data_IF_192387279078
#
_entry.id   IF_192387279078
#
_cell.length_a   1.000
_cell.length_b   1.000
_cell.length_c   1.000
_cell.angle_alpha   90.00
_cell.angle_beta   90.00
_cell.angle_gamma   90.00
#
_symmetry.space_group_name_H-M   'P 1'
#
loop_
_entity.id
_entity.type
_entity.pdbx_description
1 polymer ?
#
# COMPACT_ATOMS: atom_id res chain seq x y z
N UNK A 1 -64.83 -32.12 17.85
CA UNK A 1 -63.62 -32.34 18.14
C UNK A 1 -62.23 -31.52 18.13
N UNK A 2 -62.39 -30.67 17.62
CA UNK A 2 -61.42 -29.87 16.43
C UNK A 2 -60.51 -28.63 17.38
N UNK A 3 -59.37 -28.65 17.70
CA UNK A 3 -57.97 -27.98 18.86
C UNK A 3 -57.73 -27.08 17.33
N UNK A 4 -58.35 -25.48 17.47
CA UNK A 4 -57.81 -24.33 16.64
C UNK A 4 -56.50 -23.93 17.50
N UNK A 5 -54.96 -23.50 17.18
CA UNK A 5 -54.52 -23.44 17.50
C UNK A 5 -53.89 -21.89 17.03
N UNK A 6 -53.58 -20.91 18.05
CA UNK A 6 -53.21 -19.86 17.42
C UNK A 6 -51.85 -19.53 17.00
N UNK A 7 -51.51 -19.30 15.69
CA UNK A 7 -50.29 -18.76 15.32
C UNK A 7 -50.16 -17.11 15.66
N UNK A 8 -48.81 -17.10 16.58
CA UNK A 8 -48.02 -15.87 16.70
C UNK A 8 -47.18 -15.46 15.43
N UNK A 9 -47.97 -14.52 14.67
CA UNK A 9 -47.14 -13.90 13.71
C UNK A 9 -45.80 -12.72 14.20
N UNK A 10 -44.81 -13.40 14.26
CA UNK A 10 -43.45 -12.58 14.62
C UNK A 10 -42.84 -11.75 13.39
N UNK A 11 -43.30 -10.78 13.28
CA UNK A 11 -41.97 -9.67 12.34
C UNK A 11 -40.92 -9.68 12.46
N UNK A 12 -40.18 -10.79 11.35
CA UNK A 12 -38.76 -11.00 11.18
C UNK A 12 -38.31 -9.26 10.55
N UNK A 13 -37.22 -8.79 11.68
CA UNK A 13 -37.14 -7.53 10.90
C UNK A 13 -35.64 -8.11 11.08
N UNK A 14 -35.25 -8.06 9.40
CA UNK A 14 -34.03 -7.97 8.67
C UNK A 14 -33.50 -6.97 9.10
N UNK A 15 -32.65 -6.38 10.13
CA UNK A 15 -31.58 -5.60 9.93
C UNK A 15 -30.45 -5.73 9.12
N UNK A 16 -30.37 -4.92 7.81
CA UNK A 16 -29.24 -4.81 7.38
C UNK A 16 -28.11 -4.03 7.33
N UNK A 17 -27.34 -4.20 8.62
CA UNK A 17 -25.66 -4.14 8.99
C UNK A 17 -25.72 -2.91 7.63
N UNK A 18 -25.52 -2.05 7.17
CA UNK A 18 -24.85 -1.43 6.61
C UNK A 18 -23.06 -1.66 6.99
N UNK A 19 -22.64 -2.27 5.98
CA UNK A 19 -21.13 -2.80 6.45
C UNK A 19 -20.72 -1.46 5.03
N UNK A 20 -20.23 -0.17 5.72
CA UNK A 20 -19.61 0.88 5.37
C UNK A 20 -18.64 0.32 5.07
N UNK A 21 -17.44 -0.35 3.83
CA UNK A 21 -16.57 -0.19 3.44
C UNK A 21 -15.34 0.82 3.54
N UNK A 22 -14.88 1.68 4.77
CA UNK A 22 -14.51 2.70 4.89
C UNK A 22 -12.89 3.03 4.32
N UNK A 23 -12.12 1.93 4.30
CA UNK A 23 -10.63 1.47 3.71
C UNK A 23 -11.29 2.13 1.88
N UNK A 24 -12.36 1.82 1.32
CA UNK A 24 -12.27 2.24 -0.14
C UNK A 24 -12.29 4.00 -0.13
N UNK A 25 -12.39 4.84 0.93
CA UNK A 25 -12.42 6.05 0.61
C UNK A 25 -11.28 7.04 1.28
N UNK A 26 -10.13 5.90 1.98
CA UNK A 26 -8.99 6.63 2.57
C UNK A 26 -8.27 6.72 1.18
N UNK A 27 -7.13 7.96 1.12
CA UNK A 27 -6.15 7.98 0.52
C UNK A 27 -5.61 6.52 0.22
N UNK A 28 -4.64 6.14 -0.72
CA UNK A 28 -3.13 5.34 -1.00
C UNK A 28 -1.83 6.09 0.08
N UNK A 29 -1.20 5.30 0.53
CA UNK A 29 0.07 5.17 1.48
C UNK A 29 0.79 6.16 0.57
N UNK A 30 0.84 5.87 -1.07
CA UNK A 30 1.74 7.22 -1.94
C UNK A 30 0.91 8.05 -1.64
N UNK A 31 -0.40 8.48 -2.20
CA UNK A 31 -1.05 9.37 -2.10
C UNK A 31 -0.54 10.84 -0.71
N UNK A 32 -0.68 10.02 0.52
CA UNK A 32 0.20 10.45 1.08
C UNK A 32 1.41 10.85 1.42
N UNK A 33 1.87 9.73 1.14
CA UNK A 33 3.50 9.82 1.27
C UNK A 33 3.83 11.71 0.53
N UNK A 34 3.06 11.45 -1.04
CA UNK A 34 3.42 12.71 -1.72
C UNK A 34 2.62 13.85 -1.28
N UNK A 35 1.59 14.08 -0.62
CA UNK A 35 1.22 15.46 -0.03
C UNK A 35 1.93 15.50 1.35
N UNK A 36 2.96 14.68 2.03
CA UNK A 36 3.31 15.30 3.36
C UNK A 36 4.90 15.08 2.92
N UNK A 37 5.30 14.80 2.12
CA UNK A 37 6.80 15.08 1.39
C UNK A 37 7.22 16.08 0.32
N UNK A 38 5.50 16.41 -0.25
CA UNK A 38 6.10 17.48 -1.59
C UNK A 38 6.44 17.10 -2.44
N UNK A 39 7.14 15.86 -2.50
CA UNK A 39 7.69 15.01 -3.83
C UNK A 39 6.37 14.00 -4.84
N UNK A 40 6.41 14.79 -5.71
CA UNK A 40 5.81 13.99 -6.84
C UNK A 40 5.30 12.27 -6.98
N UNK A 41 6.48 11.53 -6.51
CA UNK A 41 6.71 9.94 -6.57
C UNK A 41 7.23 9.65 -7.77
N UNK A 42 7.98 10.28 -8.49
CA UNK A 42 8.85 9.85 -9.97
C UNK A 42 10.38 9.82 -9.35
N UNK A 43 10.66 9.72 -8.49
CA UNK A 43 11.82 9.44 -8.53
C UNK A 43 12.77 7.88 -9.05
N UNK A 44 13.56 8.21 -9.76
CA UNK A 44 14.24 7.04 -10.14
C UNK A 44 15.45 6.42 -9.63
N UNK A 45 15.96 4.82 -9.05
CA UNK A 45 16.68 4.32 -8.35
C UNK A 45 17.52 3.86 -9.40
N UNK A 46 19.08 4.05 -9.74
CA UNK A 46 19.86 2.79 -10.52
C UNK A 46 19.99 1.76 -9.25
N UNK A 47 19.73 0.73 -10.50
CA UNK A 47 19.36 -1.01 -10.07
C UNK A 47 21.21 -1.39 -9.87
N UNK A 48 22.38 -0.81 -10.20
CA UNK A 48 23.12 -1.19 -9.81
C UNK A 48 23.72 -0.78 -8.20
N UNK A 49 22.85 0.88 -8.05
CA UNK A 49 23.05 1.39 -6.69
C UNK A 49 22.54 0.36 -5.39
N UNK A 50 21.33 -0.04 -5.93
CA UNK A 50 20.83 -0.48 -4.62
C UNK A 50 21.71 -1.73 -4.02
N UNK A 51 21.73 -1.19 -2.73
CA UNK A 51 22.61 -2.42 -1.85
C UNK A 51 21.93 -3.62 -1.32
N UNK A 52 20.33 -3.09 -1.00
CA UNK A 52 19.41 -4.03 -0.43
C UNK A 52 17.94 -3.20 0.06
N UNK A 53 17.14 -4.32 -0.43
CA UNK A 53 15.34 -3.43 0.14
C UNK A 53 15.06 -4.40 1.09
N UNK A 54 13.88 -3.97 1.61
CA UNK A 54 13.08 -4.70 2.49
C UNK A 54 11.53 -3.77 2.33
N UNK A 55 10.37 -5.66 1.80
CA UNK A 55 9.06 -5.06 1.89
C UNK A 55 8.34 -5.04 3.21
N UNK A 56 7.33 -4.22 3.21
CA UNK A 56 6.22 -4.15 4.19
C UNK A 56 5.10 -3.62 3.07
N UNK A 57 3.95 -5.07 3.33
CA UNK A 57 2.44 -4.55 2.47
C UNK A 57 3.00 -4.55 1.25
N UNK A 58 2.51 -3.16 0.56
CA UNK A 58 2.61 -2.78 -1.02
C UNK A 58 3.73 -1.77 -1.01
N UNK A 59 4.66 -1.34 0.39
CA UNK A 59 5.74 -0.52 0.43
C UNK A 59 7.11 -1.69 0.23
N UNK A 60 7.85 -0.54 -0.55
CA UNK A 60 9.31 -1.18 -0.82
C UNK A 60 10.60 -0.27 -0.05
N UNK A 61 11.35 -0.86 1.03
CA UNK A 61 11.81 0.10 1.07
C UNK A 61 13.33 -0.34 0.61
N UNK A 62 13.96 0.72 -0.36
CA UNK A 62 15.15 0.77 -1.01
C UNK A 62 16.71 1.26 -0.75
N UNK A 63 17.85 0.74 0.03
CA UNK A 63 18.72 1.21 0.65
C UNK A 63 19.61 1.22 -1.02
N UNK A 64 20.20 2.38 -0.88
CA UNK A 64 21.14 2.66 -2.51
C UNK A 64 22.54 3.08 -1.51
N UNK A 65 23.29 3.52 -2.51
CA UNK A 65 24.71 3.80 -2.53
C UNK A 65 25.15 5.17 -1.54
N UNK A 66 23.94 6.23 -1.66
CA UNK A 66 23.65 7.24 -1.02
C UNK A 66 22.61 7.59 -0.70
N UNK A 67 21.88 7.00 -1.14
CA UNK A 67 19.77 7.77 -0.36
C UNK A 67 19.01 6.39 -0.26
N UNK A 68 18.44 6.90 0.05
CA UNK A 68 17.59 5.87 0.42
C UNK A 68 15.91 5.94 -0.42
N UNK A 69 15.24 4.90 -0.35
CA UNK A 69 13.81 5.17 -1.20
C UNK A 69 13.15 4.44 -0.59
N UNK A 70 11.85 4.81 -1.29
CA UNK A 70 10.47 4.50 -0.81
C UNK A 70 9.68 4.21 -1.79
N UNK A 71 9.11 3.03 -2.37
CA UNK A 71 8.59 2.78 -3.68
C UNK A 71 7.54 2.29 -2.83
N UNK A 72 5.97 2.25 -3.47
CA UNK A 72 5.15 1.78 -3.38
C UNK A 72 4.85 0.72 -4.56
N UNK A 73 3.75 -0.36 -4.48
CA UNK A 73 3.45 -1.12 -5.51
C UNK A 73 1.70 -1.14 -5.68
N UNK A 74 1.52 -1.14 -6.88
CA UNK A 74 0.61 -1.63 -7.17
C UNK A 74 -1.09 -2.67 -6.07
N UNK A 75 -1.98 -2.32 -5.26
CA UNK A 75 -2.61 -3.38 -4.64
C UNK A 75 -2.59 -4.49 -5.11
N UNK A 76 -2.69 -5.67 -4.66
CA UNK A 76 -3.09 -7.33 -5.09
C UNK A 76 -1.45 -8.09 -5.31
N UNK A 77 -0.07 -7.35 -5.21
CA UNK A 77 0.83 -8.08 -5.14
C UNK A 77 1.26 -8.42 -3.21
N UNK A 78 0.56 -10.07 -3.84
CA UNK A 78 0.82 -10.11 -1.98
C UNK A 78 2.10 -11.39 -2.43
N UNK A 79 2.91 -11.46 -3.25
CA UNK A 79 4.06 -12.25 -3.10
C UNK A 79 5.16 -11.47 -2.72
N UNK A 80 5.08 -10.25 -3.06
CA UNK A 80 6.33 -9.31 -2.69
C UNK A 80 6.85 -9.98 -1.62
N UNK A 81 6.54 -10.23 -0.13
CA UNK A 81 6.78 -9.93 0.75
C UNK A 81 7.58 -11.39 0.89
N UNK A 82 6.71 -12.72 0.43
CA UNK A 82 7.37 -13.87 0.57
C UNK A 82 8.69 -14.17 -0.83
N UNK A 83 8.57 -13.32 -1.58
CA UNK A 83 9.95 -13.67 -2.75
C UNK A 83 10.99 -13.72 -2.02
N UNK A 84 11.83 -14.53 -2.02
CA UNK A 84 13.36 -14.71 -1.64
C UNK A 84 14.11 -13.78 -2.46
N UNK A 85 13.40 -13.51 -3.48
CA UNK A 85 13.89 -13.17 -5.15
C UNK A 85 13.76 -11.69 -5.55
N UNK A 86 13.60 -10.64 -5.41
CA UNK A 86 13.47 -9.57 -5.53
C UNK A 86 13.97 -8.99 -7.23
N UNK A 87 13.37 -9.00 -8.57
CA UNK A 87 14.33 -8.71 -9.46
C UNK A 87 13.60 -7.31 -10.14
N UNK A 88 14.28 -6.51 -9.75
CA UNK A 88 13.66 -5.15 -10.26
C UNK A 88 14.03 -5.52 -12.10
N UNK A 89 12.96 -5.14 -12.39
CA UNK A 89 12.66 -5.03 -13.77
C UNK A 89 12.50 -4.05 -14.74
N UNK A 90 13.05 -2.56 -14.84
CA UNK A 90 13.08 -1.81 -15.58
C UNK A 90 13.77 -1.36 -16.89
N UNK A 91 13.43 -0.32 -17.88
CA UNK A 91 14.64 0.08 -18.74
C UNK A 91 15.72 0.76 -18.14
N UNK A 92 16.55 -0.53 -18.94
CA UNK A 92 18.18 0.10 -19.35
C UNK A 92 19.02 0.32 -18.08
N UNK A 93 19.07 0.36 -16.99
CA UNK A 93 20.08 0.56 -15.75
C UNK A 93 18.68 0.98 -14.48
N UNK A 94 17.35 1.49 -14.69
CA UNK A 94 17.15 2.12 -13.38
C UNK A 94 16.07 1.50 -13.65
N UNK A 95 15.11 1.70 -12.12
CA UNK A 95 13.75 1.78 -11.92
C UNK A 95 13.17 2.93 -11.65
N UNK A 96 12.17 3.48 -12.08
CA UNK A 96 11.54 4.76 -11.80
C UNK A 96 9.73 4.84 -11.00
N UNK A 97 9.52 5.08 -10.49
CA UNK A 97 8.20 5.76 -9.79
C UNK A 97 7.17 6.04 -11.43
N UNK A 98 5.68 5.63 -11.66
CA UNK A 98 5.29 5.87 -12.99
C UNK A 98 4.31 4.55 -13.03
N UNK A 99 4.23 3.16 -12.88
CA UNK A 99 3.77 1.92 -13.25
C UNK A 99 4.02 1.90 -14.48
N UNK A 100 5.19 2.00 -14.70
CA UNK A 100 6.34 1.52 -15.82
C UNK A 100 6.84 0.61 -15.86
N UNK A 101 7.94 0.49 -15.04
CA UNK A 101 9.07 -0.16 -14.73
C UNK A 101 8.16 -0.96 -12.79
N UNK A 102 8.23 -2.31 -12.97
CA UNK A 102 8.42 -3.74 -12.14
C UNK A 102 9.04 -4.20 -11.39
N UNK A 103 8.57 -5.20 -10.22
CA UNK A 103 9.14 -5.56 -9.32
C UNK A 103 8.74 -6.97 -9.77
N UNK A 104 9.95 -7.83 -10.60
CA UNK A 104 9.44 -9.10 -10.54
C UNK A 104 9.39 -10.09 -9.10
N UNK A 105 8.90 -10.88 -9.10
CA UNK A 105 9.09 -12.09 -7.98
C UNK A 105 8.36 -13.49 -8.73
N UNK A 106 8.58 -14.34 -7.67
CA UNK A 106 8.97 -15.55 -8.17
C UNK A 106 7.35 -15.82 -9.40
N UNK A 107 6.28 -15.71 -8.47
CA UNK A 107 4.98 -16.05 -9.06
C UNK A 107 4.30 -14.62 -9.72
N UNK A 108 4.68 -13.60 -9.47
CA UNK A 108 3.78 -11.91 -9.86
C UNK A 108 5.02 -10.98 -10.40
N UNK A 109 4.14 -10.48 -11.19
CA UNK A 109 5.00 -8.57 -11.66
C UNK A 109 4.00 -7.52 -11.09
N UNK A 110 4.96 -7.04 -10.22
CA UNK A 110 4.28 -6.08 -9.32
C UNK A 110 4.94 -4.73 -9.92
N UNK A 111 3.78 -3.86 -10.92
CA UNK A 111 4.14 -3.00 -11.29
C UNK A 111 4.66 -1.45 -9.90
N UNK A 112 5.12 -0.96 -10.35
CA UNK A 112 6.16 0.46 -9.17
C UNK A 112 5.02 1.13 -9.21
N UNK A 113 4.10 1.54 -8.19
CA UNK A 113 2.78 2.53 -8.87
C UNK A 113 3.66 4.33 -8.33
N UNK A 114 4.82 4.67 -7.08
CA UNK A 114 5.46 5.69 -7.50
C UNK A 114 6.77 5.28 -6.31
N UNK A 115 7.95 6.27 -6.70
CA UNK A 115 9.07 6.02 -5.64
C UNK A 115 9.24 7.29 -5.21
N UNK A 116 9.96 7.61 -4.14
CA UNK A 116 10.05 8.47 -3.43
C UNK A 116 11.39 8.22 -2.50
N UNK A 117 12.41 9.37 -2.81
CA UNK A 117 14.06 9.70 -2.58
C UNK A 117 13.97 10.50 -1.26
N UNK A 118 15.04 10.15 -0.36
CA UNK A 118 15.20 10.47 1.06
C UNK A 118 16.99 10.20 1.06
N UNK A 119 17.73 11.45 1.81
CA UNK A 119 18.55 11.50 2.35
C UNK A 119 19.46 10.58 3.15
N UNK A 120 18.69 9.84 3.20
CA UNK A 120 18.79 8.72 4.74
C UNK A 120 17.46 7.62 4.89
N UNK A 121 18.05 6.77 5.45
CA UNK A 121 17.18 5.63 5.86
C UNK A 121 16.25 6.06 7.38
N UNK A 122 16.61 7.00 8.36
CA UNK A 122 15.49 7.74 9.12
C UNK A 122 14.61 8.62 8.76
N UNK A 123 15.64 9.86 7.42
CA UNK A 123 14.06 10.54 6.96
C UNK A 123 13.43 9.48 6.29
N UNK A 124 13.85 8.56 5.72
CA UNK A 124 12.71 7.73 4.74
C UNK A 124 11.75 7.53 5.71
N UNK A 125 12.21 6.32 6.82
CA UNK A 125 10.87 6.22 8.06
C UNK A 125 10.70 7.45 8.61
N UNK A 126 10.83 8.40 8.65
CA UNK A 126 10.58 9.49 9.82
C UNK A 126 9.00 9.71 8.59
N UNK A 127 9.31 10.01 7.14
CA UNK A 127 8.41 9.99 6.12
C UNK A 127 6.94 9.09 6.00
N UNK A 128 7.69 8.20 6.44
CA UNK A 128 7.07 7.01 6.12
C UNK A 128 5.83 6.63 7.42
N UNK A 129 6.29 6.89 8.62
CA UNK A 129 5.45 6.67 9.73
C UNK A 129 4.85 8.16 10.05
N UNK A 130 5.10 9.50 9.44
CA UNK A 130 4.02 10.75 9.77
C UNK A 130 2.79 10.11 8.38
N UNK A 131 2.85 9.93 7.05
CA UNK A 131 2.15 9.27 6.51
C UNK A 131 1.03 8.56 6.96
N UNK A 132 1.59 7.07 7.62
CA UNK A 132 0.77 5.94 8.09
C UNK A 132 -0.36 7.01 9.13
N UNK A 133 0.68 7.78 10.35
CA UNK A 133 -0.52 8.35 11.05
C UNK A 133 -1.18 9.03 10.52
N UNK A 134 -1.32 9.98 9.49
CA UNK A 134 -2.17 10.83 8.70
C UNK A 134 -3.49 9.97 8.32
N UNK A 135 -2.46 8.71 7.96
CA UNK A 135 -3.91 7.64 7.34
C UNK A 135 -5.16 6.92 8.24
N UNK A 136 -4.34 6.37 9.54
CA UNK A 136 -5.01 6.54 10.79
C UNK A 136 -5.54 7.43 11.10
N UNK A 137 -5.45 8.32 11.58
CA UNK A 137 -5.91 9.73 11.52
C UNK A 137 -7.53 9.46 10.87
N UNK A 138 -6.90 9.71 9.42
CA UNK A 138 -8.37 10.02 8.37
C UNK A 138 -9.42 8.29 8.72
N UNK A 139 -8.58 7.76 8.94
CA UNK A 139 -9.45 5.92 9.18
C UNK A 139 -10.31 6.31 10.61
N UNK A 140 -9.67 6.53 11.21
CA UNK A 140 -10.44 6.95 12.67
C UNK A 140 -11.81 7.75 12.41
N UNK A 141 -11.46 8.93 11.72
CA UNK A 141 -12.23 10.34 11.61
C UNK A 141 -13.58 9.99 10.72
N UNK A 142 -13.31 8.97 9.44
CA UNK A 142 -14.30 7.96 9.00
C UNK A 142 -14.88 7.37 9.78
N UNK A 143 -14.81 6.57 10.65
CA UNK A 143 -15.52 5.67 11.67
C UNK A 143 -15.92 5.86 12.51
N UNK A 144 -15.87 7.63 12.85
CA UNK A 144 -17.12 8.27 13.92
C UNK A 144 -18.26 8.47 13.40
#
# INVERSE_FOLDING_TARGET
METMRPYLLTPFLIGLAACTSVDHNLPSISDTLRETTGQNGRACVRTSDIRGYGVQDNVVNIDADNDYYIATVHPGCFDLQTSMAVMFSGGFSEICGGRIDKIITQDNECAINQIFEFDNRDTAFEAYDKAVKVREALRSDAQR
#
